data_IF_235770241362
#
_entry.id   IF_235770241362
#
_cell.length_a   1.000
_cell.length_b   1.000
_cell.length_c   1.000
_cell.angle_alpha   90.00
_cell.angle_beta   90.00
_cell.angle_gamma   90.00
#
_symmetry.space_group_name_H-M   'P 1'
#
loop_
_entity.id
_entity.type
_entity.pdbx_description
1 polymer ?
#
# COMPACT_ATOMS: atom_id res chain seq x y z
N UNK A 1 -23.91 11.48 19.90
CA UNK A 1 -23.83 12.29 18.51
C UNK A 1 -22.71 12.83 18.30
N UNK A 2 -21.24 13.32 19.03
CA UNK A 2 -20.36 13.70 18.84
C UNK A 2 -19.57 12.70 18.89
N UNK A 3 -19.81 11.53 19.58
CA UNK A 3 -19.02 10.29 19.38
C UNK A 3 -18.57 9.75 17.91
N UNK A 4 -20.33 9.49 17.42
CA UNK A 4 -20.81 9.30 15.92
C UNK A 4 -20.19 9.96 15.04
N UNK A 5 -20.35 11.13 15.12
CA UNK A 5 -19.34 12.14 14.14
C UNK A 5 -17.80 11.86 14.06
N UNK A 6 -17.52 11.58 14.98
CA UNK A 6 -15.93 11.27 15.07
C UNK A 6 -15.39 10.33 14.83
N UNK A 7 -15.94 9.13 15.09
CA UNK A 7 -15.89 7.53 14.45
C UNK A 7 -16.29 7.73 12.81
N UNK A 8 -17.25 8.33 12.33
CA UNK A 8 -17.69 8.79 11.02
C UNK A 8 -16.55 9.39 10.02
N UNK A 9 -16.06 10.45 10.93
CA UNK A 9 -15.17 11.30 10.27
C UNK A 9 -13.30 10.44 10.64
N UNK A 10 -13.28 9.64 11.13
CA UNK A 10 -12.01 8.81 11.25
C UNK A 10 -11.89 7.45 10.23
N UNK A 11 -13.45 6.98 9.92
CA UNK A 11 -13.72 6.21 8.76
C UNK A 11 -13.64 6.51 7.44
N UNK A 12 -14.12 8.06 7.18
CA UNK A 12 -14.14 8.69 6.08
C UNK A 12 -12.34 9.01 5.42
N UNK A 13 -11.64 9.18 6.97
CA UNK A 13 -10.29 9.90 6.50
C UNK A 13 -9.22 8.32 5.98
N UNK A 14 -10.12 6.97 6.75
CA UNK A 14 -9.22 6.08 6.33
C UNK A 14 -9.43 5.57 4.82
N UNK A 15 -11.02 5.65 4.73
CA UNK A 15 -11.32 5.47 3.18
C UNK A 15 -10.69 6.14 2.29
N UNK A 16 -10.69 7.39 2.43
CA UNK A 16 -10.24 8.41 1.46
C UNK A 16 -8.34 8.31 1.61
N UNK A 17 -7.42 8.01 2.37
CA UNK A 17 -6.41 7.38 2.97
C UNK A 17 -5.96 5.82 1.49
N UNK A 18 -6.56 4.84 1.49
CA UNK A 18 -6.82 3.74 0.82
C UNK A 18 -7.11 4.37 -0.70
N UNK A 19 -8.45 5.25 -0.83
CA UNK A 19 -8.20 5.38 -2.12
C UNK A 19 -7.52 6.35 -2.90
N UNK A 20 -6.44 7.03 -2.18
CA UNK A 20 -6.03 7.98 -2.41
C UNK A 20 -3.98 6.73 -3.03
N UNK A 21 -4.18 5.81 -2.47
CA UNK A 21 -3.19 5.02 -2.89
C UNK A 21 -3.26 3.72 -3.86
N UNK A 22 -4.81 3.37 -4.20
CA UNK A 22 -5.34 2.89 -5.21
C UNK A 22 -5.49 3.48 -6.47
N UNK A 23 -5.43 5.21 -6.39
CA UNK A 23 -5.20 5.69 -7.78
C UNK A 23 -3.55 5.57 -8.66
N UNK A 24 -3.59 4.81 -9.48
CA UNK A 24 -2.45 4.68 -10.35
C UNK A 24 -1.94 6.45 -11.12
N UNK A 25 -0.73 6.91 -10.04
CA UNK A 25 0.05 7.93 -10.90
C UNK A 25 0.31 6.95 -12.39
N UNK A 26 0.06 7.53 -13.59
CA UNK A 26 0.25 7.47 -14.32
C UNK A 26 1.69 8.24 -14.81
N UNK A 27 2.78 7.89 -14.49
CA UNK A 27 4.06 8.44 -15.10
C UNK A 27 4.21 8.34 -16.20
N UNK A 28 3.76 9.64 -17.48
CA UNK A 28 4.54 9.56 -18.46
C UNK A 28 5.52 9.84 -18.32
N UNK A 29 6.61 8.40 -18.84
CA UNK A 29 8.21 7.75 -18.63
C UNK A 29 8.62 8.12 -19.87
N UNK A 30 8.80 9.15 -20.48
CA UNK A 30 9.70 9.49 -21.96
C UNK A 30 11.05 8.41 -21.64
N UNK A 31 10.55 7.52 -22.71
CA UNK A 31 12.03 7.00 -22.34
C UNK A 31 12.99 7.42 -23.56
N UNK A 32 13.97 7.87 -23.48
CA UNK A 32 15.63 8.59 -23.57
C UNK A 32 16.00 7.99 -25.04
N UNK A 33 16.14 6.24 -24.94
CA UNK A 33 16.69 5.26 -26.22
C UNK A 33 15.84 5.36 -26.84
N UNK A 34 14.68 5.61 -26.94
CA UNK A 34 13.75 5.25 -28.43
C UNK A 34 13.30 6.56 -28.56
N UNK A 35 13.12 7.03 -30.20
CA UNK A 35 12.11 8.22 -30.52
C UNK A 35 11.30 7.50 -31.52
N UNK A 36 10.18 8.89 -31.51
CA UNK A 36 8.73 8.40 -32.23
C UNK A 36 9.28 8.44 -33.82
N UNK A 37 9.15 7.21 -34.42
CA UNK A 37 9.52 6.77 -35.92
C UNK A 37 8.52 7.84 -37.05
N UNK A 38 7.20 8.32 -36.56
CA UNK A 38 6.63 8.86 -37.03
C UNK A 38 6.81 10.54 -37.04
N UNK A 39 6.96 11.13 -36.02
CA UNK A 39 7.68 12.21 -36.11
C UNK A 39 9.29 12.58 -37.16
N UNK A 40 10.24 11.20 -36.75
CA UNK A 40 11.29 11.55 -37.17
C UNK A 40 10.97 11.62 -38.71
N UNK A 41 10.30 10.73 -40.00
CA UNK A 41 9.99 10.33 -40.93
C UNK A 41 9.14 12.05 -41.00
N UNK A 42 8.42 12.43 -40.74
CA UNK A 42 7.08 13.72 -41.15
C UNK A 42 8.65 15.16 -40.62
N UNK A 43 9.90 14.99 -39.58
CA UNK A 43 10.86 15.98 -40.22
C UNK A 43 11.23 15.99 -40.87
N UNK A 44 12.12 14.61 -41.24
CA UNK A 44 13.05 14.84 -42.37
C UNK A 44 11.91 14.87 -44.27
N UNK A 45 10.50 14.23 -44.05
CA UNK A 45 9.32 15.09 -44.78
C UNK A 45 9.53 16.62 -45.33
N UNK A 46 9.60 17.19 -44.56
CA UNK A 46 9.17 18.88 -43.83
C UNK A 46 10.59 20.36 -44.38
N UNK A 47 11.81 18.81 -43.75
CA UNK A 47 13.03 19.70 -43.58
C UNK A 47 14.15 19.16 -44.38
N UNK A 48 14.09 18.31 -45.23
CA UNK A 48 14.79 17.76 -46.11
C UNK A 48 15.73 16.89 -45.20
N UNK A 49 16.67 17.84 -44.37
CA UNK A 49 17.71 16.85 -43.72
C UNK A 49 17.72 17.06 -42.08
N UNK A 50 16.40 17.43 -41.54
CA UNK A 50 16.36 17.77 -39.73
C UNK A 50 15.24 16.88 -39.30
N UNK A 51 15.78 15.30 -38.83
CA UNK A 51 14.78 14.88 -38.48
C UNK A 51 14.17 15.68 -37.28
N UNK A 52 13.05 15.34 -36.50
CA UNK A 52 12.34 15.65 -35.50
C UNK A 52 12.67 14.79 -34.44
N UNK A 53 13.20 14.78 -33.25
CA UNK A 53 13.44 13.60 -32.40
C UNK A 53 12.76 14.39 -31.30
N UNK A 54 11.53 13.05 -30.85
CA UNK A 54 10.91 12.93 -29.50
C UNK A 54 10.90 11.88 -28.88
N UNK A 55 11.11 11.56 -27.99
CA UNK A 55 11.24 10.17 -27.15
C UNK A 55 9.79 9.87 -27.48
N UNK A 56 10.06 8.61 -27.10
CA UNK A 56 8.65 7.51 -27.18
C UNK A 56 8.09 7.58 -26.18
N UNK A 57 6.97 8.99 -25.60
CA UNK A 57 6.10 8.56 -24.38
C UNK A 57 5.56 6.83 -24.71
N UNK A 58 6.60 6.49 -23.26
CA UNK A 58 6.28 4.83 -22.90
C UNK A 58 4.69 4.42 -22.46
N UNK A 59 4.12 3.84 -23.28
CA UNK A 59 2.69 3.52 -22.96
C UNK A 59 2.88 2.85 -21.27
N UNK A 60 2.41 3.30 -20.44
CA UNK A 60 2.12 2.95 -19.02
C UNK A 60 2.76 1.55 -19.16
N UNK A 61 3.48 1.33 -18.60
CA UNK A 61 3.68 -0.44 -18.46
C UNK A 61 2.66 -0.23 -16.60
N UNK A 62 1.92 -0.52 -16.03
CA UNK A 62 0.90 -0.67 -15.54
C UNK A 62 1.60 -1.37 -14.26
N UNK A 63 2.31 -0.61 -13.72
CA UNK A 63 3.03 -1.80 -12.20
C UNK A 63 2.19 -1.58 -11.36
N UNK A 64 2.03 -3.45 -10.74
CA UNK A 64 1.50 -3.31 -10.00
C UNK A 64 1.17 -2.84 -8.79
N UNK A 65 0.74 -1.85 -8.28
CA UNK A 65 1.58 -1.41 -6.78
C UNK A 65 1.50 -2.12 -5.60
N UNK A 66 2.42 -2.38 -4.67
CA UNK A 66 2.44 -3.24 -3.74
C UNK A 66 2.16 -2.46 -2.00
N UNK A 67 1.04 -2.65 -1.36
CA UNK A 67 0.24 -2.15 -0.12
C UNK A 67 1.03 -2.97 1.08
N UNK A 68 1.22 -2.70 1.80
CA UNK A 68 1.32 -3.18 3.31
C UNK A 68 0.95 -2.57 4.50
N UNK A 69 0.03 -3.49 4.98
CA UNK A 69 -1.07 -3.64 6.03
C UNK A 69 -0.07 -4.46 7.45
N UNK A 70 0.02 -3.24 8.35
CA UNK A 70 0.99 -4.21 9.58
C UNK A 70 -0.57 -4.22 10.60
N UNK A 71 -0.30 -5.13 11.37
CA UNK A 71 -1.41 -4.99 12.17
C UNK A 71 -0.48 -5.76 13.48
N UNK A 72 -0.84 -4.51 14.78
CA UNK A 72 -0.29 -4.48 16.04
C UNK A 72 -0.82 -5.56 17.11
N UNK A 73 -0.34 -6.92 16.85
CA UNK A 73 -0.96 -7.68 17.64
C UNK A 73 -0.52 -7.80 19.43
N UNK A 74 0.15 -7.12 20.08
CA UNK A 74 0.63 -6.45 21.39
C UNK A 74 -0.84 -6.97 22.20
N UNK A 75 -0.34 -7.19 23.53
CA UNK A 75 -1.32 -7.76 24.68
C UNK A 75 -2.63 -6.40 24.59
N UNK A 76 -2.24 -5.50 24.35
CA UNK A 76 -2.78 -3.98 24.50
C UNK A 76 -4.21 -4.07 23.58
N UNK A 77 -3.91 -4.75 22.11
CA UNK A 77 -5.12 -4.15 20.76
C UNK A 77 -5.63 -5.95 21.02
N UNK A 78 -6.83 -5.57 21.17
CA UNK A 78 -8.18 -6.60 21.12
C UNK A 78 -8.12 -7.08 19.82
N UNK A 79 -8.44 -8.97 19.63
CA UNK A 79 -8.52 -9.31 18.82
C UNK A 79 -9.66 -8.86 17.46
N UNK A 80 -11.04 -8.14 18.36
CA UNK A 80 -12.30 -8.04 17.93
C UNK A 80 -11.73 -7.02 16.80
N UNK A 81 -11.19 -6.28 17.63
CA UNK A 81 -10.88 -4.79 16.80
C UNK A 81 -10.24 -4.86 15.76
N UNK A 82 -9.04 -5.68 15.61
CA UNK A 82 -8.61 -6.26 14.35
C UNK A 82 -9.06 -6.78 13.64
N UNK A 83 -10.35 -7.65 13.60
CA UNK A 83 -10.92 -8.21 12.86
C UNK A 83 -12.07 -7.39 12.34
N UNK A 84 -12.72 -6.71 12.99
CA UNK A 84 -13.42 -5.75 12.31
C UNK A 84 -12.73 -4.63 11.48
N UNK A 85 -11.66 -3.89 12.09
CA UNK A 85 -10.71 -3.44 10.98
C UNK A 85 -10.12 -4.18 9.61
N UNK A 86 -9.87 -5.12 9.65
CA UNK A 86 -9.61 -5.78 8.68
C UNK A 86 -10.86 -6.35 7.47
N UNK A 87 -11.81 -6.17 8.35
CA UNK A 87 -13.20 -6.32 7.58
C UNK A 87 -13.80 -4.98 7.04
N UNK A 88 -13.27 -4.44 7.50
CA UNK A 88 -13.72 -3.27 7.15
C UNK A 88 -12.88 -2.39 5.22
N UNK A 89 -11.65 -2.86 6.07
CA UNK A 89 -10.37 -2.80 5.18
C UNK A 89 -10.80 -3.75 3.76
N UNK A 90 -11.51 -5.03 3.82
CA UNK A 90 -11.90 -5.51 2.68
C UNK A 90 -13.28 -4.84 2.24
N UNK A 91 -14.25 -4.35 2.89
CA UNK A 91 -15.61 -3.73 2.33
C UNK A 91 -14.61 -2.59 1.19
N UNK A 92 -13.88 -1.56 1.79
CA UNK A 92 -13.36 -0.52 0.86
C UNK A 92 -12.46 -0.88 -0.11
N UNK A 93 -12.22 -1.99 -0.01
CA UNK A 93 -10.68 -2.25 -1.24
C UNK A 93 -11.68 -3.34 -2.15
N UNK A 94 -12.88 -4.15 -1.92
CA UNK A 94 -13.43 -4.72 -2.44
C UNK A 94 -14.94 -3.66 -3.35
N UNK A 95 -15.53 -2.90 -3.05
CA UNK A 95 -16.12 -1.30 -3.41
C UNK A 95 -15.60 -0.91 -4.64
N UNK A 96 -13.68 -0.43 -4.56
CA UNK A 96 -12.84 -0.54 -6.03
C UNK A 96 -12.96 -1.91 -6.87
N UNK A 97 -14.30 -2.24 -7.46
CA UNK A 97 -13.77 -4.03 -8.49
C UNK A 97 -12.80 -3.55 -9.44
N UNK A 98 -11.60 -2.32 -9.65
CA UNK A 98 -10.66 -2.59 -10.15
C UNK A 98 -8.96 -2.58 -9.30
N UNK A 99 -8.89 -2.43 -7.91
CA UNK A 99 -7.89 -2.19 -6.86
C UNK A 99 -7.14 -3.50 -6.99
N UNK A 100 -7.53 -5.31 -7.02
CA UNK A 100 -7.18 -6.10 -6.82
C UNK A 100 -6.41 -5.99 -8.64
N UNK A 101 -6.99 -6.12 -9.56
CA UNK A 101 -6.48 -5.70 -10.98
C UNK A 101 -5.05 -4.83 -10.73
N UNK A 102 -4.97 -4.16 -10.04
CA UNK A 102 -3.85 -2.92 -9.66
C UNK A 102 -3.22 -2.98 -8.78
N UNK A 103 -3.17 -3.65 -7.57
CA UNK A 103 -2.24 -3.36 -6.39
C UNK A 103 -2.48 -5.54 -5.95
N UNK A 104 -1.72 -4.85 -5.12
CA UNK A 104 -1.59 -6.60 -4.29
C UNK A 104 -1.33 -5.92 -2.75
N UNK A 105 -2.02 -6.52 -1.73
CA UNK A 105 -2.00 -6.42 -0.16
C UNK A 105 -0.90 -7.10 0.35
N UNK A 106 -0.21 -7.01 1.41
CA UNK A 106 0.71 -7.54 2.35
C UNK A 106 0.60 -7.78 3.42
N UNK A 107 -0.28 -8.83 4.40
CA UNK A 107 -0.80 -8.39 5.77
C UNK A 107 0.52 -8.76 6.66
N UNK A 108 0.51 -8.04 7.37
CA UNK A 108 1.84 -8.63 8.52
C UNK A 108 1.49 -8.29 9.61
N UNK A 109 1.25 -9.02 10.44
CA UNK A 109 1.11 -9.19 11.86
C UNK A 109 2.61 -8.97 12.69
N UNK A 110 2.70 -8.05 13.61
CA UNK A 110 3.70 -7.66 14.18
C UNK A 110 3.22 -7.18 16.12
N UNK A 111 4.30 -7.80 16.73
CA UNK A 111 4.11 -7.24 18.47
C UNK A 111 5.38 -6.42 18.79
N UNK A 112 6.33 -7.16 19.42
CA UNK A 112 7.65 -6.95 19.16
C UNK A 112 8.55 -7.45 18.37
N UNK A 113 7.78 -8.53 17.34
CA UNK A 113 8.65 -9.20 16.32
C UNK A 113 7.53 -9.43 15.36
N UNK A 114 8.12 -9.80 14.11
CA UNK A 114 7.08 -9.91 13.03
C UNK A 114 6.71 -11.31 13.03
N UNK A 115 5.32 -11.70 13.36
CA UNK A 115 5.09 -13.12 13.62
C UNK A 115 4.02 -13.68 12.46
N UNK A 116 3.37 -12.91 11.43
CA UNK A 116 3.18 -13.39 10.14
C UNK A 116 2.94 -12.86 9.22
N UNK A 117 3.29 -13.09 7.72
CA UNK A 117 3.31 -11.96 6.62
C UNK A 117 2.40 -12.94 5.53
N UNK A 118 1.40 -12.45 5.03
CA UNK A 118 0.79 -12.91 4.07
C UNK A 118 0.96 -11.73 3.04
N UNK A 119 0.46 -12.72 1.76
CA UNK A 119 0.57 -11.78 0.39
C UNK A 119 -0.82 -12.30 -0.12
N UNK A 120 -1.77 -11.00 -0.65
CA UNK A 120 -3.05 -11.14 -0.79
C UNK A 120 -2.82 -10.66 -1.99
N UNK A 121 -3.41 -11.35 -3.02
CA UNK A 121 -3.42 -11.25 -4.92
C UNK A 121 -4.44 -10.85 -5.28
N UNK A 122 -5.81 -10.74 -4.30
CA UNK A 122 -7.13 -10.79 -4.89
C UNK A 122 -8.36 -11.29 -3.84
N UNK A 123 -9.79 -10.62 -3.90
CA UNK A 123 -10.53 -10.40 -2.93
C UNK A 123 -10.87 -11.50 -2.53
N UNK A 124 -10.17 -12.97 -3.00
CA UNK A 124 -10.81 -14.14 -2.55
C UNK A 124 -9.86 -14.77 -1.61
N UNK A 125 -8.55 -14.38 -1.92
CA UNK A 125 -7.63 -14.44 -1.06
C UNK A 125 -7.55 -13.73 0.29
N UNK A 126 -8.03 -12.31 0.40
CA UNK A 126 -8.69 -11.74 1.39
C UNK A 126 -9.39 -12.11 1.96
N UNK A 127 -10.52 -12.53 1.35
CA UNK A 127 -11.66 -12.78 2.05
C UNK A 127 -11.74 -14.67 2.97
N UNK A 128 -10.54 -15.28 2.07
CA UNK A 128 -9.94 -16.71 3.01
C UNK A 128 -9.34 -16.06 3.89
N UNK A 129 -8.36 -15.27 3.85
CA UNK A 129 -7.52 -14.77 4.79
C UNK A 129 -8.36 -13.92 6.59
N UNK A 130 -9.44 -13.38 5.83
CA UNK A 130 -10.16 -13.03 6.92
C UNK A 130 -11.16 -14.78 7.44
N UNK A 131 -11.50 -15.22 6.66
CA UNK A 131 -12.06 -16.47 7.81
C UNK A 131 -11.43 -16.92 8.33
N UNK A 132 -9.93 -17.45 8.26
CA UNK A 132 -8.95 -17.72 8.86
C UNK A 132 -8.47 -16.80 9.68
N UNK A 133 -8.29 -15.75 9.80
CA UNK A 133 -7.61 -14.96 10.76
C UNK A 133 -7.37 -15.16 12.24
N UNK A 134 -6.22 -15.63 12.67
CA UNK A 134 -6.19 -15.65 14.12
C UNK A 134 -4.91 -14.85 14.34
N UNK A 135 -5.63 -13.78 15.61
CA UNK A 135 -3.95 -12.76 16.00
C UNK A 135 -3.18 -14.11 16.63
N UNK A 136 -1.96 -13.54 16.14
CA UNK A 136 -0.74 -14.72 16.40
C UNK A 136 0.13 -13.56 17.21
N UNK A 137 0.25 -13.22 18.60
CA UNK A 137 1.21 -12.19 19.41
C UNK A 137 0.74 -12.68 20.62
N UNK A 138 0.98 -10.59 21.57
CA UNK A 138 0.77 -10.82 23.02
C UNK A 138 1.30 -10.36 23.71
N UNK A 139 2.74 -10.10 22.81
CA UNK A 139 4.07 -9.44 23.39
C UNK A 139 4.11 -7.88 23.62
N UNK A 140 5.19 -7.46 24.03
CA UNK A 140 5.08 -6.17 24.00
C UNK A 140 5.24 -5.23 22.70
N UNK A 141 4.93 -3.91 22.44
CA UNK A 141 4.57 -3.02 21.21
C UNK A 141 6.04 -2.18 20.66
N UNK A 142 6.56 -3.03 19.93
CA UNK A 142 7.89 -2.06 19.25
C UNK A 142 7.39 -1.89 17.72
N UNK A 143 7.31 -0.76 17.17
CA UNK A 143 6.81 -1.34 15.17
C UNK A 143 8.12 -1.01 14.84
N UNK A 144 9.35 -0.93 15.32
CA UNK A 144 10.60 -0.81 14.45
C UNK A 144 10.98 -2.24 13.84
N UNK A 145 10.55 -3.35 14.37
CA UNK A 145 10.56 -4.83 13.82
C UNK A 145 9.83 -4.81 12.24
N UNK A 146 8.30 -4.19 12.32
CA UNK A 146 7.95 -4.41 11.26
C UNK A 146 8.18 -3.52 9.96
N UNK A 147 8.95 -2.49 10.22
CA UNK A 147 9.81 -0.94 9.46
C UNK A 147 10.73 -1.85 8.97
N UNK A 148 12.05 -2.17 9.85
CA UNK A 148 12.99 -3.44 9.09
C UNK A 148 12.72 -4.25 8.59
N UNK A 149 11.76 -5.27 8.55
CA UNK A 149 11.11 -6.25 7.80
C UNK A 149 10.67 -5.95 6.49
N UNK A 150 9.92 -4.77 6.51
CA UNK A 150 9.61 -3.97 4.95
C UNK A 150 10.78 -3.59 4.46
N UNK A 151 11.89 -3.14 5.34
CA UNK A 151 13.34 -2.88 4.17
C UNK A 151 13.34 -3.45 3.80
N UNK A 152 13.73 -4.70 4.77
CA UNK A 152 14.48 -5.63 3.93
C UNK A 152 13.51 -6.58 2.88
N UNK A 153 12.35 -6.73 3.02
CA UNK A 153 11.14 -6.71 1.67
C UNK A 153 12.12 -6.24 0.51
N UNK A 154 11.73 -4.88 0.73
CA UNK A 154 12.16 -4.18 -0.51
C UNK A 154 14.14 -4.20 -1.01
N UNK A 155 15.11 -4.19 -0.21
CA UNK A 155 16.86 -4.51 -0.60
C UNK A 155 16.24 -6.01 -0.92
N UNK A 156 15.75 -6.95 -0.87
CA UNK A 156 15.49 -8.08 -1.71
C UNK A 156 14.79 -8.14 -2.70
N UNK A 157 14.51 -7.15 -3.04
CA UNK A 157 13.24 -7.06 -4.35
C UNK A 157 12.04 -7.87 -4.18
N UNK A 158 12.03 -8.52 -3.47
CA UNK A 158 10.38 -8.93 -2.89
C UNK A 158 9.24 -7.87 -3.31
N UNK A 159 9.12 -6.46 -2.45
CA UNK A 159 8.82 -5.78 -3.17
C UNK A 159 9.26 -4.47 -3.75
N UNK A 160 8.39 -4.09 -4.86
CA UNK A 160 9.36 -3.86 -6.08
C UNK A 160 8.60 -2.07 -6.10
N UNK A 161 7.17 -2.14 -5.74
CA UNK A 161 6.47 -0.60 -5.85
C UNK A 161 6.04 -0.44 -4.99
N UNK A 162 6.41 -0.35 -3.67
CA UNK A 162 5.87 -0.16 -2.57
C UNK A 162 5.05 1.30 -2.72
N UNK A 163 3.70 0.95 -2.94
CA UNK A 163 2.86 2.65 -2.92
C UNK A 163 2.55 3.10 -1.77
N UNK A 164 2.69 2.75 -0.15
CA UNK A 164 2.53 2.81 0.64
C UNK A 164 2.63 1.74 1.81
N UNK A 165 2.82 2.34 3.12
CA UNK A 165 2.36 0.93 4.64
C UNK A 165 1.47 1.80 5.50
N UNK A 166 0.85 0.91 5.62
CA UNK A 166 -0.65 1.33 6.64
C UNK A 166 -0.32 0.38 8.07
N UNK A 167 -0.49 1.60 9.52
CA UNK A 167 0.03 0.58 10.97
C UNK A 167 -1.34 1.36 11.35
N UNK A 168 -1.97 -0.30 12.20
CA UNK A 168 -3.12 -0.64 12.73
C UNK A 168 -2.43 -0.74 14.24
N UNK A 169 -2.76 0.31 15.23
CA UNK A 169 -1.95 0.22 16.27
C UNK A 169 -3.13 0.55 16.99
N UNK A 170 -2.59 0.80 18.73
CA UNK A 170 -3.05 1.45 19.93
C UNK A 170 -2.54 2.92 20.08
N UNK A 171 -1.32 2.66 19.17
CA UNK A 171 -0.12 4.08 19.79
C UNK A 171 0.92 3.73 20.40
N UNK A 172 0.15 2.51 21.04
CA UNK A 172 1.29 3.02 22.60
C UNK A 172 2.61 1.74 22.23
N UNK A 173 3.73 2.21 21.77
CA UNK A 173 5.01 1.88 21.20
C UNK A 173 6.14 2.35 20.96
N UNK A 174 7.17 1.49 20.76
CA UNK A 174 8.35 2.38 20.33
C UNK A 174 8.54 2.54 18.86
N UNK A 175 8.83 3.59 18.50
CA UNK A 175 8.13 3.83 17.26
C UNK A 175 10.35 4.13 16.96
N UNK A 176 10.15 3.79 15.04
CA UNK A 176 11.61 4.03 14.35
C UNK A 176 12.15 5.37 14.59
N UNK A 177 13.46 5.80 14.60
CA UNK A 177 14.30 6.81 14.80
C UNK A 177 14.42 7.70 13.79
N UNK A 178 14.31 6.98 12.13
CA UNK A 178 13.96 7.72 11.01
C UNK A 178 12.78 7.09 10.16
N UNK A 179 12.11 8.42 9.72
CA UNK A 179 11.27 8.21 8.72
C UNK A 179 11.44 7.03 7.65
N UNK A 180 10.35 6.31 7.25
CA UNK A 180 11.02 5.48 5.82
C UNK A 180 10.44 6.47 5.11
N UNK A 181 11.60 5.98 3.76
CA UNK A 181 11.37 6.71 2.60
C UNK A 181 10.01 6.58 1.89
N UNK A 182 9.22 5.10 2.10
CA UNK A 182 7.89 5.37 1.56
C UNK A 182 6.38 6.20 2.60
N UNK A 183 5.47 6.04 2.09
CA UNK A 183 4.16 6.56 2.46
C UNK A 183 3.86 5.47 3.83
N UNK A 184 4.06 6.08 4.55
CA UNK A 184 3.30 5.44 5.99
C UNK A 184 2.25 6.20 6.84
N UNK A 185 1.06 5.46 7.04
CA UNK A 185 -0.07 5.91 8.24
C UNK A 185 -0.21 5.51 9.21
N UNK A 186 -0.30 5.57 10.28
CA UNK A 186 -0.88 5.11 11.67
C UNK A 186 -2.32 5.41 11.77
N UNK A 187 -2.76 4.20 11.60
CA UNK A 187 -4.19 3.77 12.33
C UNK A 187 -4.65 4.00 14.05
N UNK A 188 -4.74 4.67 14.28
CA UNK A 188 -4.85 4.42 16.08
C UNK A 188 -6.35 4.31 16.66
N UNK A 189 -6.37 3.16 17.09
CA UNK A 189 -7.18 2.76 17.77
C UNK A 189 -7.63 3.66 19.04
N UNK A 190 -8.71 4.03 18.60
CA UNK A 190 -9.14 4.73 20.12
C UNK A 190 -10.33 3.95 20.79
N UNK A 191 -9.30 3.94 22.04
CA UNK A 191 -10.30 3.03 23.08
C UNK A 191 -11.33 3.99 23.91
N UNK A 192 -12.42 3.57 23.00
CA UNK A 192 -14.08 4.19 23.98
C UNK A 192 -13.98 3.92 24.93
#
# INVERSE_FOLDING_TARGET
LAVQLKAEKSRQSYADFLRKFSVLREELHADPEEFDLNYYTYGLRLYGNMPLIEPVESREVKKIQEFVIVVDTSYSTSGELIHNFLKETYTILTEQNSFFAKSRIRIIQCDDQVRMDEEVKNSRELEQLLNRFTVIGGGGTDFRPAFAYVNELLEQGVLKNLGGLLYFTDGKGIYPKKRPEYKTAFLFLDDY
#
